data_IF_286685566512
#
_entry.id   IF_286685566512
#
_cell.length_a   1.000
_cell.length_b   1.000
_cell.length_c   1.000
_cell.angle_alpha   90.00
_cell.angle_beta   90.00
_cell.angle_gamma   90.00
#
_symmetry.space_group_name_H-M   'P 1'
#
loop_
_entity.id
_entity.type
_entity.pdbx_description
1 polymer ?
#
# COMPACT_ATOMS: atom_id res chain seq x y z
N UNK A 1 -6.52 9.99 -6.96
CA UNK A 1 -6.81 11.25 -7.14
C UNK A 1 -8.22 11.68 -6.10
N UNK A 2 -8.56 12.75 -5.53
CA UNK A 2 -9.77 12.69 -4.66
C UNK A 2 -11.22 12.36 -5.46
N UNK A 3 -12.43 11.95 -5.11
CA UNK A 3 -13.82 12.40 -5.56
C UNK A 3 -13.86 11.03 -6.77
N UNK A 4 -12.39 10.39 -7.19
CA UNK A 4 -12.32 9.24 -8.36
C UNK A 4 -12.71 8.14 -8.32
N UNK A 5 -13.87 7.57 -9.18
CA UNK A 5 -14.60 6.38 -9.05
C UNK A 5 -13.16 5.42 -8.83
N UNK A 6 -13.66 4.09 -7.41
CA UNK A 6 -12.41 3.31 -7.13
C UNK A 6 -12.28 2.53 -7.96
N UNK A 7 -13.18 2.19 -9.32
CA UNK A 7 -12.66 1.43 -10.18
C UNK A 7 -11.45 1.86 -11.18
N UNK A 8 -11.14 3.39 -11.00
CA UNK A 8 -11.09 4.26 -12.06
C UNK A 8 -10.16 4.61 -10.84
N UNK A 9 -9.18 4.11 -10.25
CA UNK A 9 -7.99 4.24 -9.29
C UNK A 9 -6.79 3.66 -9.31
N UNK A 10 -5.96 4.32 -9.62
CA UNK A 10 -4.39 2.88 -10.21
C UNK A 10 -4.62 2.09 -9.17
N UNK A 11 -4.01 0.46 -9.19
CA UNK A 11 -3.80 -0.40 -8.23
C UNK A 11 -2.40 0.52 -7.86
N UNK A 12 -1.88 0.42 -6.64
CA UNK A 12 -0.65 1.04 -6.46
C UNK A 12 -0.31 -0.97 -6.01
N UNK A 13 1.23 -1.33 -6.24
CA UNK A 13 2.27 -2.09 -5.49
C UNK A 13 3.22 -1.68 -4.86
N UNK A 14 2.99 -2.20 -3.68
CA UNK A 14 4.02 -2.42 -2.69
C UNK A 14 5.03 -3.61 -2.88
N UNK A 15 6.46 -2.97 -3.20
CA UNK A 15 7.46 -3.84 -3.22
C UNK A 15 8.48 -3.64 -1.97
N UNK A 16 9.26 -4.92 -1.74
CA UNK A 16 10.43 -4.87 -0.30
C UNK A 16 11.18 -4.90 -1.48
N UNK A 17 12.82 -4.59 -1.18
CA UNK A 17 14.29 -4.68 -1.85
C UNK A 17 15.03 -4.46 -0.78
N UNK A 18 15.84 -5.95 -1.02
CA UNK A 18 16.96 -6.22 0.33
C UNK A 18 17.80 -5.26 -0.64
N UNK A 19 18.97 -4.42 -0.13
CA UNK A 19 20.11 -3.73 -1.03
C UNK A 19 21.10 -4.41 -0.82
N UNK A 20 21.69 -5.64 -0.06
CA UNK A 20 22.47 -6.38 0.31
C UNK A 20 22.88 -7.60 -0.32
N UNK A 21 21.94 -8.40 -0.63
CA UNK A 21 22.45 -9.62 -1.25
C UNK A 21 20.84 -10.59 -1.03
N UNK A 22 20.94 -11.25 -2.17
CA UNK A 22 19.62 -11.78 -2.56
C UNK A 22 19.56 -13.26 -1.81
N UNK A 23 20.38 -13.52 -1.05
CA UNK A 23 20.37 -15.03 0.17
C UNK A 23 19.66 -15.37 0.98
N UNK A 24 19.28 -14.17 1.84
CA UNK A 24 18.32 -13.52 2.52
C UNK A 24 17.59 -12.96 2.63
N UNK A 25 17.26 -12.07 0.81
CA UNK A 25 16.03 -11.44 1.18
C UNK A 25 14.97 -11.52 0.39
N UNK A 26 14.29 -11.70 -0.60
CA UNK A 26 13.37 -12.38 -1.43
C UNK A 26 13.03 -13.94 -0.93
N UNK A 27 11.60 -14.82 -1.09
CA UNK A 27 10.97 -13.81 -0.97
C UNK A 27 10.54 -13.65 0.01
N UNK A 28 9.70 -12.05 0.42
CA UNK A 28 9.10 -11.29 1.57
C UNK A 28 7.90 -11.69 1.59
N UNK A 29 7.78 -12.12 2.67
CA UNK A 29 5.91 -12.13 3.54
C UNK A 29 5.77 -10.81 4.25
N UNK A 30 4.81 -9.80 3.88
CA UNK A 30 4.26 -8.65 4.09
C UNK A 30 2.91 -9.09 5.05
N UNK A 31 2.73 -8.27 6.20
CA UNK A 31 1.75 -8.17 7.02
C UNK A 31 1.01 -6.90 7.18
N UNK A 32 -0.25 -6.32 7.22
CA UNK A 32 -0.70 -5.45 7.95
C UNK A 32 -0.52 -5.77 9.36
N UNK A 33 0.37 -4.61 9.80
CA UNK A 33 0.46 -4.13 11.59
C UNK A 33 -1.25 -4.14 12.06
N UNK A 34 -1.33 -4.58 13.60
CA UNK A 34 -2.40 -4.53 13.46
C UNK A 34 -3.23 -3.39 14.26
N UNK A 35 -2.58 -2.05 13.82
CA UNK A 35 -2.72 -0.48 14.18
C UNK A 35 -3.31 0.01 12.84
N UNK A 36 -3.67 -0.47 11.78
CA UNK A 36 -3.66 -0.31 10.35
C UNK A 36 -5.22 -0.12 10.72
N UNK A 37 -5.74 1.28 10.26
CA UNK A 37 -7.27 1.65 10.67
C UNK A 37 -7.77 2.10 9.05
N UNK A 38 -7.19 1.83 8.19
CA UNK A 38 -8.15 2.27 7.12
C UNK A 38 -8.49 1.51 5.99
N UNK A 39 -8.87 0.24 6.76
CA UNK A 39 -9.79 -0.74 6.13
C UNK A 39 -11.26 -0.97 5.52
N UNK A 40 -11.55 0.36 6.49
CA UNK A 40 -13.21 0.86 5.49
C UNK A 40 -12.51 1.40 4.09
N UNK A 41 -11.17 1.93 3.73
CA UNK A 41 -11.08 2.87 2.70
C UNK A 41 -10.03 2.03 1.87
N UNK A 42 -9.52 1.45 2.50
CA UNK A 42 -8.08 0.88 1.48
C UNK A 42 -8.47 -0.35 1.44
N UNK A 43 -8.44 -1.46 0.77
CA UNK A 43 -8.08 -2.69 0.08
C UNK A 43 -6.70 -3.03 0.01
N UNK A 44 -5.65 -4.15 0.84
CA UNK A 44 -4.50 -4.06 1.08
C UNK A 44 -4.36 -5.63 0.96
N UNK A 45 -4.09 -6.48 -0.12
CA UNK A 45 -3.45 -7.51 -0.50
C UNK A 45 -2.46 -7.94 -0.85
N UNK A 46 -2.08 -9.12 0.10
CA UNK A 46 -0.42 -9.37 0.25
C UNK A 46 -0.61 -10.67 -1.13
N UNK A 47 0.43 -10.67 -2.05
CA UNK A 47 0.50 -11.60 -3.30
C UNK A 47 1.91 -12.23 -3.21
N UNK A 48 1.62 -13.60 -2.43
CA UNK A 48 2.53 -14.77 -2.17
C UNK A 48 3.74 -14.47 -4.22
N UNK A 49 2.88 -14.42 -5.20
CA UNK A 49 3.52 -14.48 -6.57
C UNK A 49 3.42 -13.26 -7.01
N UNK A 50 3.37 -12.26 -6.16
CA UNK A 50 3.98 -10.45 -7.01
C UNK A 50 5.17 -10.51 -6.86
N UNK A 51 5.13 -9.43 -7.50
CA UNK A 51 6.88 -8.91 -7.63
C UNK A 51 7.71 -9.78 -8.36
N UNK A 52 7.08 -10.97 -8.96
CA UNK A 52 7.71 -11.80 -10.22
C UNK A 52 8.41 -13.14 -9.11
N UNK A 53 7.43 -13.45 -7.97
CA UNK A 53 7.41 -14.37 -7.08
C UNK A 53 8.29 -13.88 -5.66
N UNK A 54 8.77 -12.74 -5.63
CA UNK A 54 9.37 -11.81 -4.53
C UNK A 54 8.19 -11.66 -3.18
N UNK A 55 7.30 -11.34 -3.53
CA UNK A 55 6.07 -10.71 -2.68
C UNK A 55 5.85 -9.60 -2.64
N UNK A 56 4.58 -9.45 -3.11
CA UNK A 56 4.03 -7.23 -2.78
C UNK A 56 3.27 -7.80 -2.56
N UNK A 57 2.28 -6.50 -2.32
CA UNK A 57 1.13 -5.95 -1.38
C UNK A 57 0.26 -5.02 -2.54
N UNK A 58 -0.44 -5.38 -2.94
CA UNK A 58 -1.62 -4.50 -4.10
C UNK A 58 -2.60 -3.37 -2.93
N UNK A 59 -2.83 -2.56 -3.02
CA UNK A 59 -3.57 -1.58 -2.55
C UNK A 59 -4.23 -0.76 -3.87
N UNK A 60 -5.70 -1.26 -3.50
CA UNK A 60 -6.80 -0.65 -3.96
C UNK A 60 -8.22 -0.10 -3.54
N UNK A 61 -8.44 1.41 -3.82
CA UNK A 61 -9.58 2.10 -3.31
C UNK A 61 -10.78 1.16 -2.97
N UNK A 62 -11.45 1.54 -1.80
CA UNK A 62 -12.31 0.92 -1.63
C UNK A 62 -14.12 1.92 -1.91
N UNK A 63 -13.74 3.13 -1.87
CA UNK A 63 -14.43 3.94 -2.01
C UNK A 63 -13.83 5.62 -2.68
N UNK A 64 -14.57 6.46 -2.91
CA UNK A 64 -14.10 7.74 -3.12
C UNK A 64 -13.73 8.24 -2.05
N UNK A 65 -12.22 8.82 -2.07
CA UNK A 65 -11.37 9.50 -1.34
C UNK A 65 -11.59 11.14 -1.20
N UNK A 66 -12.58 11.82 -0.36
CA UNK A 66 -12.67 12.92 0.09
C UNK A 66 -10.57 13.11 0.78
N UNK A 67 -9.97 14.14 -0.25
CA UNK A 67 -8.76 14.97 0.75
C UNK A 67 -9.34 16.10 1.52
N UNK A 68 -10.49 16.75 1.59
CA UNK A 68 -11.01 17.61 2.78
C UNK A 68 -11.70 16.74 3.58
N UNK A 69 -11.82 15.98 3.82
CA UNK A 69 -12.74 15.20 5.05
C UNK A 69 -11.65 15.30 6.47
N UNK A 70 -12.38 15.22 7.54
CA UNK A 70 -11.92 15.07 9.00
C UNK A 70 -11.17 13.52 8.92
N UNK A 71 -12.34 12.92 7.94
CA UNK A 71 -11.14 11.54 8.55
C UNK A 71 -11.83 10.77 6.92
N UNK A 72 -10.91 10.11 6.25
CA UNK A 72 -9.56 9.74 6.67
C UNK A 72 -8.54 11.08 6.42
N UNK A 73 -9.15 11.86 5.80
CA UNK A 73 -7.83 13.45 5.67
C UNK A 73 -7.26 12.77 4.33
N UNK A 74 -5.75 13.80 3.91
CA UNK A 74 -5.09 13.67 2.71
C UNK A 74 -4.27 12.18 2.75
N UNK A 75 -3.78 11.91 4.31
CA UNK A 75 -2.41 10.81 4.23
C UNK A 75 -3.44 9.65 4.74
N UNK A 76 -3.31 8.41 4.03
CA UNK A 76 -3.63 7.00 4.71
C UNK A 76 -2.36 6.65 4.89
N UNK A 77 -1.97 6.31 6.11
CA UNK A 77 -0.88 5.24 6.51
C UNK A 77 -0.74 3.55 6.68
N UNK A 78 -0.75 3.05 5.93
CA UNK A 78 -0.14 1.62 5.59
C UNK A 78 0.96 0.77 6.52
N UNK A 79 1.00 0.59 7.72
CA UNK A 79 1.60 -0.36 8.39
C UNK A 79 2.03 -1.58 7.84
N UNK A 80 3.18 -1.78 7.51
CA UNK A 80 3.67 -2.99 7.25
C UNK A 80 4.64 -3.91 8.04
N UNK A 81 4.48 -4.90 8.66
CA UNK A 81 5.96 -5.56 8.99
C UNK A 81 5.86 -6.45 7.43
N UNK A 82 6.83 -6.39 7.39
CA UNK A 82 7.98 -7.59 6.57
C UNK A 82 9.16 -7.99 7.11
N UNK A 83 9.02 -9.30 6.47
CA UNK A 83 9.75 -10.32 7.03
C UNK A 83 10.70 -10.70 5.77
N UNK A 84 12.01 -11.06 5.94
CA UNK A 84 12.44 -11.61 4.81
C UNK A 84 12.89 -13.40 5.08
N UNK A 85 13.26 -13.68 4.05
CA UNK A 85 13.51 -15.46 4.00
C UNK A 85 14.64 -15.87 4.95
N UNK A 86 15.83 -15.28 5.51
CA UNK A 86 16.38 -15.34 6.82
C UNK A 86 15.68 -15.31 7.94
N UNK A 87 14.46 -15.06 8.30
CA UNK A 87 13.83 -14.56 9.28
C UNK A 87 13.59 -13.63 10.09
N UNK A 88 14.67 -12.15 9.83
CA UNK A 88 14.57 -10.78 10.32
C UNK A 88 13.09 -10.15 9.98
N UNK A 89 12.74 -9.51 10.81
CA UNK A 89 11.52 -8.77 10.53
C UNK A 89 12.05 -7.18 11.12
N UNK A 90 11.04 -6.33 10.40
CA UNK A 90 10.52 -5.15 10.42
C UNK A 90 9.36 -4.71 10.29
N UNK A 91 9.06 -3.25 10.55
CA UNK A 91 8.02 -2.71 10.74
C UNK A 91 8.45 -1.01 9.55
N UNK A 92 7.64 -1.35 8.70
CA UNK A 92 7.71 0.18 8.01
C UNK A 92 6.46 0.93 7.72
N UNK A 93 6.01 2.11 7.59
CA UNK A 93 4.84 2.80 7.03
C UNK A 93 4.91 3.13 5.06
N UNK A 94 3.67 2.88 4.59
CA UNK A 94 3.94 3.18 3.34
C UNK A 94 2.75 4.54 3.08
N UNK A 95 2.88 5.19 2.61
CA UNK A 95 1.37 6.15 3.15
C UNK A 95 1.05 6.15 1.51
N UNK A 96 -0.41 6.40 1.46
CA UNK A 96 -1.20 6.81 0.10
C UNK A 96 -1.34 8.36 0.11
N UNK A 97 -1.44 8.90 -0.64
CA UNK A 97 -1.69 10.38 -0.45
C UNK A 97 -2.75 10.32 -1.42
N UNK A 98 -3.64 11.51 -1.19
CA UNK A 98 -4.51 11.77 -2.03
C UNK A 98 -4.66 12.83 -2.29
N UNK A 99 -3.89 13.11 -3.84
CA UNK A 99 -3.82 14.10 -4.87
C UNK A 99 -5.45 15.32 -5.27
N UNK A 100 -5.81 16.46 -5.18
CA UNK A 100 -6.59 16.82 -5.71
C UNK A 100 -7.57 16.55 -6.67
N UNK A 101 -8.38 17.06 -7.16
CA UNK A 101 -9.19 16.53 -8.30
C UNK A 101 -8.59 17.47 -10.04
N UNK A 102 -8.17 16.41 -11.19
CA UNK A 102 -7.84 17.55 -11.95
C UNK A 102 -8.44 17.42 -12.63
N UNK A 103 -9.01 19.57 -12.37
CA UNK A 103 -9.97 19.53 -13.56
C UNK A 103 -9.61 20.19 -15.00
N UNK A 104 -9.48 19.59 -15.88
CA UNK A 104 -9.12 19.69 -17.38
C UNK A 104 -10.21 20.98 -17.58
N UNK A 105 -9.66 22.00 -17.70
CA UNK A 105 -9.87 23.55 -18.30
C UNK A 105 -10.26 23.33 -19.64
N UNK A 106 -11.41 23.04 -20.99
CA UNK A 106 -11.47 23.35 -22.13
C UNK A 106 -11.32 24.58 -22.86
#
# INVERSE_FOLDING_TARGET
MENTDPTMQPICEIRAYDPDTIENGPPFMMKLASDFKFGAYLNVVYNKNGDNGNGSMFVTAKQRLDREAEFPGKQLEIPIILKDSGGLQSERSVYIIIGDEVIYIE
#
